data_IF_589568106916
#
_entry.id   IF_589568106916
#
_cell.length_a   1.000
_cell.length_b   1.000
_cell.length_c   1.000
_cell.angle_alpha   90.00
_cell.angle_beta   90.00
_cell.angle_gamma   90.00
#
_symmetry.space_group_name_H-M   'P 1'
#
loop_
_entity.id
_entity.type
_entity.pdbx_description
1 polymer ?
#
# COMPACT_ATOMS: atom_id res chain seq x y z
N UNK A 1 20.38 -22.20 -4.01
CA UNK A 1 19.34 -21.15 -3.57
C UNK A 1 18.06 -21.41 -3.34
N UNK A 2 17.87 -20.61 -2.25
CA UNK A 2 16.66 -20.59 -1.12
C UNK A 2 15.88 -20.16 -1.43
N UNK A 3 14.78 -20.67 -2.10
CA UNK A 3 13.21 -19.84 -2.20
C UNK A 3 12.74 -19.54 -0.98
N UNK A 4 12.12 -18.04 -0.98
CA UNK A 4 11.46 -17.51 0.30
C UNK A 4 10.09 -17.70 0.13
N UNK A 5 9.64 -17.88 0.92
CA UNK A 5 7.92 -18.33 1.13
C UNK A 5 7.53 -17.02 0.39
N UNK A 6 7.40 -16.04 -0.03
CA UNK A 6 7.34 -15.19 -0.42
C UNK A 6 7.51 -14.76 -2.38
N UNK A 7 8.31 -15.53 -2.58
CA UNK A 7 8.80 -16.39 -3.75
C UNK A 7 7.58 -17.26 -4.59
N UNK A 8 7.79 -18.40 -3.14
CA UNK A 8 6.55 -19.24 -3.77
C UNK A 8 5.45 -18.89 -4.01
N UNK A 9 4.56 -17.75 -3.38
CA UNK A 9 3.67 -17.21 -3.50
C UNK A 9 3.38 -16.37 -4.42
N UNK A 10 4.45 -15.19 -5.18
CA UNK A 10 4.47 -14.92 -6.13
C UNK A 10 4.29 -15.94 -7.42
N UNK A 11 5.26 -16.88 -7.54
CA UNK A 11 4.72 -18.09 -8.71
C UNK A 11 3.41 -18.41 -8.28
N UNK A 12 2.72 -18.86 -7.26
CA UNK A 12 1.32 -19.49 -7.07
C UNK A 12 0.59 -18.76 -7.58
N UNK A 13 0.43 -16.87 -7.26
CA UNK A 13 -0.60 -15.94 -7.63
C UNK A 13 -0.18 -15.68 -8.93
N UNK A 14 0.59 -15.91 -9.80
CA UNK A 14 1.38 -15.22 -11.34
C UNK A 14 0.25 -16.44 -12.17
N UNK A 15 0.87 -18.41 -11.48
CA UNK A 15 -0.01 -18.95 -12.07
C UNK A 15 -1.79 -18.65 -12.17
N UNK A 16 -2.57 -18.43 -11.39
CA UNK A 16 -3.86 -17.89 -11.03
C UNK A 16 -4.13 -16.43 -12.02
N UNK A 17 -2.90 -15.64 -11.76
CA UNK A 17 -3.60 -14.69 -12.62
C UNK A 17 -3.49 -15.27 -14.19
N UNK A 18 -2.65 -15.62 -14.72
CA UNK A 18 -2.40 -16.05 -15.98
C UNK A 18 -3.77 -16.69 -16.81
N UNK A 19 -4.38 -17.50 -15.28
CA UNK A 19 -5.41 -18.03 -15.94
C UNK A 19 -6.85 -17.47 -15.73
N UNK A 20 -6.83 -16.41 -14.32
CA UNK A 20 -7.80 -15.25 -14.56
C UNK A 20 -8.17 -13.84 -15.68
N UNK A 21 -6.76 -14.07 -16.22
CA UNK A 21 -6.53 -12.46 -16.84
C UNK A 21 -7.38 -12.63 -18.43
N UNK A 22 -7.38 -13.53 -18.71
CA UNK A 22 -8.10 -14.50 -19.82
C UNK A 22 -9.40 -14.47 -20.17
N UNK A 23 -10.17 -14.68 -18.55
CA UNK A 23 -11.69 -14.60 -18.69
C UNK A 23 -12.32 -12.74 -18.32
N UNK A 24 -11.15 -12.46 -17.29
CA UNK A 24 -11.56 -10.65 -16.45
C UNK A 24 -10.33 -9.80 -16.69
N UNK A 25 -9.81 -8.80 -17.54
CA UNK A 25 -9.10 -8.06 -17.80
C UNK A 25 -8.53 -7.35 -16.71
N UNK A 26 -9.27 -7.35 -15.54
CA UNK A 26 -8.92 -6.30 -14.19
C UNK A 26 -7.54 -7.53 -13.69
N UNK A 27 -8.10 -8.46 -13.98
CA UNK A 27 -6.42 -9.21 -13.39
C UNK A 27 -5.24 -9.55 -14.21
N UNK A 28 -5.04 -8.10 -15.28
CA UNK A 28 -3.51 -7.99 -15.70
C UNK A 28 -2.91 -7.64 -14.42
N UNK A 29 -1.87 -8.34 -14.26
CA UNK A 29 -0.71 -8.17 -13.29
C UNK A 29 0.05 -7.24 -13.91
N UNK A 30 0.60 -6.09 -14.67
CA UNK A 30 1.07 -4.68 -14.87
C UNK A 30 -0.02 -3.81 -14.09
N UNK A 31 -1.23 -4.06 -14.68
CA UNK A 31 -2.44 -2.74 -14.10
C UNK A 31 -2.79 -2.85 -12.81
N UNK A 32 -2.54 -4.34 -11.90
CA UNK A 32 -2.41 -4.23 -10.83
C UNK A 32 -1.54 -3.89 -9.94
N UNK A 33 -0.44 -4.15 -10.17
CA UNK A 33 1.05 -3.51 -10.17
C UNK A 33 1.07 -1.98 -10.03
N UNK A 34 0.78 -1.72 -10.76
CA UNK A 34 0.78 0.07 -11.67
C UNK A 34 -0.15 0.76 -10.43
N UNK A 35 -1.33 0.17 -10.01
CA UNK A 35 -2.69 1.04 -9.45
C UNK A 35 -2.11 0.84 -7.72
N UNK A 36 -1.49 -0.45 -7.59
CA UNK A 36 -0.73 -0.38 -6.16
C UNK A 36 0.18 0.66 -5.62
N UNK A 37 1.14 0.48 -6.73
CA UNK A 37 2.65 1.41 -6.71
C UNK A 37 1.68 2.78 -6.68
N UNK A 38 0.86 3.30 -7.34
CA UNK A 38 0.23 4.98 -7.31
C UNK A 38 -0.46 4.95 -5.75
N UNK A 39 -1.02 4.34 -5.45
CA UNK A 39 -2.07 4.27 -4.37
C UNK A 39 -0.95 4.52 -3.54
N UNK A 40 0.18 3.97 -3.01
CA UNK A 40 1.23 3.83 -2.22
C UNK A 40 1.57 5.17 -2.11
N UNK A 41 2.11 5.73 -3.12
CA UNK A 41 2.32 7.24 -3.28
C UNK A 41 1.39 8.43 -2.79
N UNK A 42 -0.01 8.30 -3.04
CA UNK A 42 -0.68 8.85 -2.80
C UNK A 42 -0.94 8.63 -1.12
N UNK A 43 -1.23 7.58 -0.61
CA UNK A 43 -1.09 7.47 0.56
C UNK A 43 0.31 8.17 1.26
N UNK A 44 1.22 8.13 0.99
CA UNK A 44 2.44 8.34 1.54
C UNK A 44 2.57 10.11 1.60
N UNK A 45 2.02 10.88 0.18
CA UNK A 45 1.79 12.31 -0.18
C UNK A 45 0.62 12.95 0.95
N UNK A 46 -0.21 11.50 1.48
CA UNK A 46 -1.37 12.27 2.79
C UNK A 46 -0.95 12.49 3.96
N UNK A 47 -0.05 11.50 3.99
CA UNK A 47 -0.09 11.36 5.40
C UNK A 47 1.30 12.65 5.90
N UNK A 48 2.20 12.78 4.45
CA UNK A 48 3.40 14.22 4.84
C UNK A 48 2.40 15.22 4.88
N UNK A 49 1.01 15.97 3.96
CA UNK A 49 0.49 16.58 3.83
C UNK A 49 -0.86 16.12 5.40
N UNK A 50 -1.24 15.49 5.75
CA UNK A 50 -1.99 15.58 7.05
C UNK A 50 -3.32 15.69 6.19
N UNK A 51 -3.78 15.59 5.01
CA UNK A 51 -5.08 15.45 4.13
C UNK A 51 -5.21 14.53 3.20
N UNK A 52 -6.48 13.82 3.85
CA UNK A 52 -7.09 12.27 3.27
C UNK A 52 -8.33 12.25 2.41
N UNK A 53 -8.52 13.58 1.86
CA UNK A 53 -9.76 13.74 1.39
C UNK A 53 -9.97 13.19 -0.20
N UNK A 54 -9.05 13.15 -0.69
CA UNK A 54 -8.38 13.37 -2.10
C UNK A 54 -8.45 11.86 -2.37
N UNK A 55 -8.13 10.92 -1.37
CA UNK A 55 -8.00 9.80 -1.24
C UNK A 55 -9.06 8.89 -1.24
N UNK A 56 -10.18 9.40 -0.72
CA UNK A 56 -11.44 8.56 -0.85
C UNK A 56 -11.80 7.65 -1.84
N UNK A 57 -11.47 8.11 -3.49
CA UNK A 57 -11.55 7.16 -4.66
C UNK A 57 -10.67 5.79 -4.46
N UNK A 58 -10.11 6.11 -3.91
CA UNK A 58 -8.47 5.06 -3.58
C UNK A 58 -8.57 4.15 -2.77
N UNK A 59 -9.51 3.92 -1.50
CA UNK A 59 -9.26 3.57 -0.39
C UNK A 59 -10.98 2.83 -0.62
N UNK A 60 -11.48 1.64 0.58
CA UNK A 60 -12.29 1.27 0.80
C UNK A 60 -13.27 2.10 2.15
N UNK A 61 -13.82 2.11 2.61
CA UNK A 61 -14.55 2.58 3.92
C UNK A 61 -13.50 2.44 4.79
N UNK A 62 -13.09 1.29 5.17
CA UNK A 62 -12.62 0.73 6.30
C UNK A 62 -11.08 1.38 5.93
N UNK A 63 -10.77 1.24 4.64
CA UNK A 63 -8.93 1.88 4.81
C UNK A 63 -8.87 2.97 4.90
N UNK A 64 -10.04 3.85 4.08
CA UNK A 64 -10.27 5.48 4.90
C UNK A 64 -10.28 5.74 5.96
N UNK A 65 -11.32 4.90 7.10
CA UNK A 65 -11.28 5.56 8.77
C UNK A 65 -9.85 4.87 9.10
N UNK A 66 -9.10 3.94 8.76
CA UNK A 66 -7.71 3.26 9.10
C UNK A 66 -7.33 4.54 9.06
N UNK A 67 -6.40 4.92 7.95
CA UNK A 67 -5.37 5.93 7.72
C UNK A 67 -6.22 7.62 7.95
N UNK A 68 -6.83 8.02 8.33
CA UNK A 68 -7.54 8.78 8.73
C UNK A 68 -7.04 8.86 10.17
N UNK A 69 -7.44 7.56 10.72
CA UNK A 69 -7.58 7.77 12.31
C UNK A 69 -5.92 8.10 12.75
N UNK A 70 -5.21 7.00 12.09
CA UNK A 70 -3.83 7.36 11.97
C UNK A 70 -3.47 9.02 11.56
N UNK A 71 -3.56 9.44 10.96
CA UNK A 71 -3.28 11.01 10.81
C UNK A 71 -3.46 11.77 11.41
N UNK A 72 -4.69 11.64 11.94
CA UNK A 72 -5.61 12.49 13.46
C UNK A 72 -5.13 12.45 14.55
N UNK A 73 -4.68 11.08 14.75
CA UNK A 73 -4.16 10.74 15.72
C UNK A 73 -2.22 11.49 16.15
N UNK A 74 -1.50 11.65 14.67
CA UNK A 74 0.07 12.33 14.57
C UNK A 74 -0.56 13.53 14.95
N UNK A 75 -1.80 14.48 14.34
CA UNK A 75 -1.95 15.57 14.33
C UNK A 75 -2.31 16.16 15.81
N UNK A 76 -3.24 15.41 16.48
CA UNK A 76 -3.60 15.49 17.89
C UNK A 76 -2.43 15.92 18.64
N UNK A 77 -1.38 14.97 18.52
CA UNK A 77 0.09 15.42 19.22
C UNK A 77 1.13 15.93 18.67
N UNK A 78 0.86 17.31 17.46
CA UNK A 78 1.36 17.99 16.66
C UNK A 78 2.58 17.46 15.84
N UNK A 79 2.42 16.36 15.29
CA UNK A 79 3.59 15.39 14.83
C UNK A 79 2.98 15.26 13.40
N UNK A 80 4.22 14.84 12.33
CA UNK A 80 3.97 15.35 11.13
C UNK A 80 4.90 13.76 10.60
N UNK A 81 3.81 12.59 9.62
CA UNK A 81 4.86 11.67 9.29
C UNK A 81 5.64 12.45 7.52
N UNK A 82 7.02 12.19 7.85
CA UNK A 82 7.48 12.31 6.60
C UNK A 82 8.39 11.23 6.47
N UNK A 83 8.32 10.79 4.77
CA UNK A 83 8.85 10.07 4.11
C UNK A 83 9.59 10.47 2.71
N UNK A 84 11.11 10.77 3.02
CA UNK A 84 12.00 11.46 1.97
C UNK A 84 12.31 10.56 0.85
N UNK A 85 12.41 11.06 -0.12
CA UNK A 85 13.13 9.90 -1.15
C UNK A 85 12.55 8.48 -1.45
N UNK A 86 11.39 7.93 -1.29
CA UNK A 86 11.08 6.89 -1.29
C UNK A 86 11.02 6.16 -2.60
N UNK A 87 11.58 5.34 -2.63
CA UNK A 87 11.93 4.58 -4.24
C UNK A 87 11.46 3.05 -3.53
N UNK A 88 10.41 2.95 -4.88
CA UNK A 88 10.13 1.39 -5.15
C UNK A 88 11.23 0.47 -5.43
N UNK A 89 11.57 -0.30 -4.87
CA UNK A 89 11.93 -1.87 -5.58
C UNK A 89 11.29 -2.50 -6.49
N UNK A 90 10.26 -3.22 -5.92
CA UNK A 90 9.34 -4.23 -6.67
C UNK A 90 7.90 -4.14 -5.65
N UNK A 91 7.07 -4.21 -6.87
CA UNK A 91 5.26 -4.56 -6.17
C UNK A 91 5.23 -5.65 -7.06
N UNK A 92 4.94 -6.41 -6.14
CA UNK A 92 4.63 -8.55 -6.35
C UNK A 92 3.20 -8.51 -5.69
N UNK A 93 2.41 -9.14 -6.98
CA UNK A 93 1.50 -9.95 -6.42
C UNK A 93 1.37 -10.95 -5.93
N UNK A 94 1.21 -11.30 -3.95
CA UNK A 94 1.49 -12.36 -3.58
C UNK A 94 0.66 -13.44 -3.49
N UNK A 95 -0.99 -13.06 -3.00
CA UNK A 95 -2.15 -13.65 -3.03
C UNK A 95 -3.04 -12.75 -4.10
N UNK A 96 -3.99 -14.02 -4.76
CA UNK A 96 -4.99 -13.80 -5.34
C UNK A 96 -6.40 -14.19 -4.62
N UNK A 97 -7.43 -13.62 -4.88
CA UNK A 97 -8.50 -13.94 -3.87
C UNK A 97 -10.10 -14.01 -4.86
N UNK A 98 -10.15 -14.23 -5.84
CA UNK A 98 -11.49 -14.54 -6.91
C UNK A 98 -12.60 -14.55 -5.90
N UNK A 99 -13.78 -13.33 -6.47
CA UNK A 99 -14.82 -13.34 -5.73
C UNK A 99 -15.54 -14.63 -5.29
N UNK A 100 -16.20 -14.80 -3.87
CA UNK A 100 -16.27 -16.17 -3.29
C UNK A 100 -17.63 -15.69 -2.03
N UNK A 101 -18.58 -16.62 -1.88
CA UNK A 101 -19.20 -16.05 -1.05
C UNK A 101 -20.03 -14.71 -0.72
N UNK A 102 -20.12 -14.18 -1.28
CA UNK A 102 -20.26 -12.26 -1.30
C UNK A 102 -19.33 -11.43 -0.66
N UNK A 103 -17.70 -12.27 -0.69
CA UNK A 103 -16.68 -11.24 -1.03
C UNK A 103 -16.14 -11.21 -2.38
N UNK A 104 -16.15 -9.68 -2.83
CA UNK A 104 -15.58 -9.62 -4.11
C UNK A 104 -14.15 -10.19 -4.38
N UNK A 105 -14.11 -9.56 -5.60
CA UNK A 105 -12.51 -9.95 -6.14
C UNK A 105 -11.29 -9.53 -4.93
N UNK A 106 -9.92 -9.97 -4.70
CA UNK A 106 -9.28 -9.47 -3.71
C UNK A 106 -7.81 -9.42 -4.50
N UNK A 107 -6.80 -9.11 -3.87
CA UNK A 107 -5.11 -10.02 -3.62
C UNK A 107 -4.53 -8.85 -2.86
N UNK A 108 -3.44 -8.98 -2.34
CA UNK A 108 -2.47 -9.03 -1.70
C UNK A 108 -1.04 -8.54 -2.85
N UNK A 109 -0.83 -7.22 -2.20
CA UNK A 109 0.35 -6.76 -2.80
C UNK A 109 1.71 -6.62 -2.41
N UNK A 110 2.90 -7.04 -2.22
CA UNK A 110 4.02 -6.47 -1.26
C UNK A 110 5.06 -5.51 -2.21
N UNK A 111 5.24 -4.88 -1.34
CA UNK A 111 5.39 -3.57 -1.71
C UNK A 111 6.89 -3.17 -1.18
N UNK A 112 7.77 -3.18 -1.65
CA UNK A 112 9.46 -3.34 -0.98
C UNK A 112 10.17 -2.20 -1.72
N UNK A 113 11.22 -1.56 -1.04
CA UNK A 113 11.30 -0.29 -1.14
C UNK A 113 12.55 -0.03 -0.05
N UNK A 114 13.07 1.28 -0.52
CA UNK A 114 14.04 2.66 0.47
C UNK A 114 13.63 4.02 0.61
N UNK A 115 13.48 4.08 1.65
CA UNK A 115 13.05 5.48 2.33
C UNK A 115 13.79 6.22 3.75
N UNK A 116 13.46 7.43 3.65
CA UNK A 116 14.11 7.95 5.05
C UNK A 116 12.35 7.72 5.38
N UNK A 117 12.35 7.51 6.48
CA UNK A 117 10.69 7.84 7.37
C UNK A 117 11.34 8.24 8.85
N UNK A 118 10.15 9.10 8.94
CA UNK A 118 10.05 10.75 10.11
C UNK A 118 9.27 11.25 10.61
N UNK A 119 8.94 10.83 12.04
CA UNK A 119 8.38 11.59 12.71
C UNK A 119 8.63 12.96 12.96
N UNK A 120 8.22 14.00 12.53
CA UNK A 120 8.22 15.25 13.34
C UNK A 120 7.76 16.10 14.11
N UNK A 121 7.73 16.92 14.88
CA UNK A 121 7.20 17.95 15.79
C UNK A 121 7.07 19.05 14.50
N UNK A 122 5.47 19.22 14.26
CA UNK A 122 5.15 20.62 13.51
C UNK A 122 5.76 21.72 14.60
N UNK A 123 5.93 21.87 15.37
CA UNK A 123 6.61 23.40 15.55
C UNK A 123 7.81 23.34 16.32
N UNK A 124 8.56 21.99 16.08
CA UNK A 124 9.94 21.89 15.83
C UNK A 124 10.59 20.91 14.56
N UNK A 125 10.12 21.31 13.16
CA UNK A 125 10.32 20.50 12.02
C UNK A 125 11.73 20.17 11.75
N UNK A 126 13.00 20.38 12.64
CA UNK A 126 13.97 20.09 12.72
C UNK A 126 14.25 18.86 13.56
N UNK A 127 13.19 18.43 14.48
CA UNK A 127 13.98 17.61 15.50
C UNK A 127 13.15 16.34 15.44
N UNK A 128 13.63 15.12 15.25
CA UNK A 128 12.91 13.68 14.70
C UNK A 128 12.88 12.96 16.39
N UNK A 129 11.90 12.54 15.72
CA UNK A 129 10.68 11.45 16.75
C UNK A 129 11.32 10.19 16.51
N UNK A 130 11.44 9.25 17.19
CA UNK A 130 10.98 8.19 16.88
C UNK A 130 12.09 6.88 15.91
N UNK A 131 12.16 8.19 14.54
CA UNK A 131 12.77 7.32 13.71
C UNK A 131 14.48 7.46 13.44
N UNK A 132 15.55 7.25 12.45
CA UNK A 132 16.71 7.62 12.33
C UNK A 132 16.67 8.78 10.57
N UNK A 133 16.78 8.86 10.62
CA UNK A 133 17.51 10.03 9.25
C UNK A 133 18.01 9.33 8.29
N UNK A 134 18.62 8.17 8.60
CA UNK A 134 19.27 6.63 7.70
C UNK A 134 18.18 6.56 6.46
N UNK A 135 18.82 6.11 5.38
CA UNK A 135 17.85 5.35 4.75
C UNK A 135 17.88 4.28 4.91
N UNK A 136 16.11 3.74 4.75
CA UNK A 136 16.18 2.28 5.70
C UNK A 136 15.20 1.20 4.11
N UNK A 137 15.38 -0.14 4.43
CA UNK A 137 14.35 -0.94 3.50
C UNK A 137 13.16 -0.50 4.12
N UNK A 138 12.09 -1.18 3.52
CA UNK A 138 10.68 -1.43 3.83
C UNK A 138 10.49 -2.25 3.36
N UNK A 139 9.63 -3.05 3.87
CA UNK A 139 8.97 -4.03 2.88
C UNK A 139 7.28 -4.24 4.00
N UNK A 140 6.25 -4.02 2.93
CA UNK A 140 4.57 -3.83 3.54
C UNK A 140 4.13 -4.57 2.89
N UNK A 141 2.46 -5.25 3.16
CA UNK A 141 1.88 -6.18 2.21
C UNK A 141 0.38 -5.27 2.32
N UNK A 142 -0.05 -4.67 1.65
CA UNK A 142 -1.50 -4.10 1.23
C UNK A 142 -2.49 -5.13 -0.06
N UNK A 143 -3.70 -5.21 1.63
CA UNK A 143 -4.89 -5.90 0.64
C UNK A 143 -5.49 -4.78 -0.22
N UNK A 144 -5.90 -5.27 -1.51
CA UNK A 144 -6.92 -4.57 -2.79
C UNK A 144 -7.94 -5.31 -2.69
N UNK A 145 -9.49 -4.25 -2.67
CA UNK A 145 -10.71 -5.15 -3.12
C UNK A 145 -10.70 -4.60 -4.50
N UNK A 146 -11.87 -5.30 -5.30
CA UNK A 146 -12.47 -4.76 -6.33
C UNK A 146 -13.75 -3.95 -6.31
N UNK A 147 -13.54 -2.76 -7.25
CA UNK A 147 -15.07 -2.09 -7.20
C UNK A 147 -14.95 -1.61 -8.55
N UNK A 148 -15.96 -2.22 -9.19
CA UNK A 148 -15.93 -1.86 -10.74
C UNK A 148 -14.85 -2.40 -11.20
N UNK A 149 -13.93 -1.39 -11.78
CA UNK A 149 -13.24 -1.61 -13.23
C UNK A 149 -11.59 -1.02 -12.47
N UNK A 150 -11.87 -1.05 -11.27
CA UNK A 150 -10.65 -1.01 -10.10
C UNK A 150 -10.49 -1.55 -8.63
N UNK A 151 -9.29 -1.44 -8.37
CA UNK A 151 -8.77 -1.87 -7.29
C UNK A 151 -8.81 -0.90 -6.25
N UNK A 152 -9.50 -0.78 -4.88
CA UNK A 152 -9.35 -0.24 -4.17
C UNK A 152 -8.38 -0.90 -2.56
N UNK A 153 -7.66 0.27 -1.85
CA UNK A 153 -6.92 -0.19 -0.88
C UNK A 153 -7.91 -0.48 0.28
N UNK A 154 -7.99 -1.46 0.92
CA UNK A 154 -8.84 -1.91 2.02
C UNK A 154 -7.97 -2.07 3.07
N UNK A 155 -7.15 -2.84 3.07
CA UNK A 155 -5.98 -2.92 4.78
C UNK A 155 -4.64 -2.39 4.04
N UNK A 156 -4.12 -1.66 5.17
CA UNK A 156 -2.42 -1.31 5.25
C UNK A 156 -2.11 -1.97 6.75
N UNK A 157 -0.96 -2.86 6.34
CA UNK A 157 -0.70 -3.51 7.21
C UNK A 157 0.92 -3.26 7.05
#
# INVERSE_FOLDING_TARGET
MKLSWNSIKVSIAGAKLSHLVQKDKIWDHGSMTEQARTIFFKVQRAKNAGAIEDLKKYLTAIGYEKLKKEIDGLERMDKTWIIKNPVIKEVAVIEVHPAKNNKPDGFIALIKGRGIFLITDKNKPKELIGHSDHIHDFSIKWNFIRQGDWWLLDVIN
#
